data_IF_165067214671
#
_entry.id   IF_165067214671
#
_cell.length_a   1.000
_cell.length_b   1.000
_cell.length_c   1.000
_cell.angle_alpha   90.00
_cell.angle_beta   90.00
_cell.angle_gamma   90.00
#
_symmetry.space_group_name_H-M   'P 1'
#
loop_
_entity.id
_entity.type
_entity.pdbx_description
1 polymer ?
#
# COMPACT_ATOMS: atom_id res chain seq x y z
N UNK A 1 -1.56 -23.80 53.75
CA UNK A 1 -2.48 -24.82 53.44
C UNK A 1 -3.30 -24.47 52.25
N UNK A 2 -3.30 -24.61 51.42
CA UNK A 2 -3.31 -24.35 49.91
C UNK A 2 -4.99 -24.18 49.49
N UNK A 3 -5.53 -23.19 48.22
CA UNK A 3 -6.38 -23.43 47.19
C UNK A 3 -6.62 -22.09 46.99
N UNK A 4 -6.37 -21.76 45.66
CA UNK A 4 -6.60 -22.14 44.56
C UNK A 4 -8.49 -22.04 44.29
N UNK A 5 -9.00 -21.07 43.56
CA UNK A 5 -9.67 -20.77 42.16
C UNK A 5 -11.26 -20.61 42.65
N UNK A 6 -12.23 -19.67 41.98
CA UNK A 6 -12.50 -19.85 40.99
C UNK A 6 -13.42 -18.64 40.30
N UNK A 7 -13.60 -18.34 39.03
CA UNK A 7 -14.80 -16.88 38.47
C UNK A 7 -15.95 -17.21 39.06
N UNK A 8 -16.49 -16.00 39.08
CA UNK A 8 -18.36 -15.67 38.04
C UNK A 8 -18.30 -14.55 38.21
N UNK A 9 -18.39 -14.03 36.56
CA UNK A 9 -19.05 -13.00 36.67
C UNK A 9 -20.42 -12.76 36.77
N UNK A 10 -21.25 -11.55 36.91
CA UNK A 10 -22.48 -11.53 36.71
C UNK A 10 -22.90 -9.73 36.65
N UNK A 11 -22.99 -9.53 35.30
CA UNK A 11 -23.71 -8.32 35.32
C UNK A 11 -24.80 -7.66 35.94
N UNK A 12 -24.51 -6.38 35.84
CA UNK A 12 -25.36 -5.17 36.00
C UNK A 12 -25.09 -4.07 35.11
N UNK A 13 -26.51 -4.65 34.42
CA UNK A 13 -26.59 -2.84 33.18
C UNK A 13 -27.45 -1.99 33.69
N UNK A 14 -26.43 -0.74 33.33
CA UNK A 14 -27.37 0.63 33.61
C UNK A 14 -28.35 0.96 32.37
N UNK A 15 -29.61 1.17 32.31
CA UNK A 15 -30.32 1.80 31.81
C UNK A 15 -29.93 3.11 30.96
N UNK A 16 -29.35 3.49 30.16
CA UNK A 16 -30.04 4.36 29.27
C UNK A 16 -29.80 6.11 29.58
N UNK A 17 -29.14 6.30 29.04
CA UNK A 17 -29.32 8.24 28.03
C UNK A 17 -27.92 8.44 27.15
N UNK A 18 -28.03 7.87 25.87
CA UNK A 18 -28.40 8.85 24.47
C UNK A 18 -27.61 9.85 24.54
N UNK A 19 -26.74 10.00 24.15
CA UNK A 19 -26.18 10.87 23.04
C UNK A 19 -25.92 10.83 21.60
N UNK A 20 -26.98 11.03 20.94
CA UNK A 20 -27.24 10.61 19.48
C UNK A 20 -26.39 11.61 19.12
N UNK A 21 -25.16 11.03 18.05
CA UNK A 21 -24.43 11.77 16.96
C UNK A 21 -24.63 10.89 15.60
N UNK A 22 -25.13 11.76 14.99
CA UNK A 22 -25.72 11.68 13.36
C UNK A 22 -24.34 11.99 13.20
N UNK A 23 -23.67 10.88 12.51
CA UNK A 23 -22.46 11.45 11.48
C UNK A 23 -21.23 10.14 11.09
N UNK A 24 -21.88 8.61 11.03
CA UNK A 24 -20.71 7.41 10.76
C UNK A 24 -20.72 7.18 9.35
N UNK A 25 -22.06 7.86 8.46
CA UNK A 25 -22.15 7.46 7.22
C UNK A 25 -21.30 7.81 6.25
N UNK A 26 -20.00 9.00 6.32
CA UNK A 26 -19.05 8.84 5.51
C UNK A 26 -17.83 8.59 5.30
N UNK A 27 -17.39 7.55 6.05
CA UNK A 27 -16.05 7.33 6.41
C UNK A 27 -15.55 6.09 5.42
N UNK A 28 -16.79 5.14 4.80
CA UNK A 28 -16.57 4.34 4.16
C UNK A 28 -16.58 4.83 2.39
N UNK A 29 -15.34 6.30 2.69
CA UNK A 29 -14.63 6.15 1.33
C UNK A 29 -13.74 4.97 0.90
N UNK A 30 -14.47 4.09 0.48
CA UNK A 30 -13.51 2.74 -0.45
C UNK A 30 -12.08 3.19 -0.65
N UNK A 31 -11.59 2.28 0.30
CA UNK A 31 -10.01 2.08 0.06
C UNK A 31 -10.32 0.91 -1.06
N UNK A 32 -10.15 1.91 -1.88
CA UNK A 32 -9.87 1.20 -3.54
C UNK A 32 -8.77 0.09 -3.64
N UNK A 33 -8.56 -0.99 -3.47
CA UNK A 33 -7.77 -2.24 -3.47
C UNK A 33 -7.37 -2.07 -4.57
N UNK A 34 -6.41 -1.11 -5.25
CA UNK A 34 -5.65 -0.87 -6.73
C UNK A 34 -5.25 -2.34 -6.99
N UNK A 35 -5.81 -2.92 -8.07
CA UNK A 35 -5.51 -4.34 -9.02
C UNK A 35 -3.50 -4.15 -8.89
N UNK A 36 -2.97 -5.15 -8.61
CA UNK A 36 -1.49 -5.36 -8.66
C UNK A 36 -1.33 -4.72 -10.05
N UNK A 37 0.05 -4.27 -9.91
CA UNK A 37 0.52 -3.72 -10.54
C UNK A 37 1.37 -4.59 -11.62
N UNK A 38 0.81 -4.69 -12.53
CA UNK A 38 1.87 -6.00 -12.88
C UNK A 38 2.27 -4.95 -14.80
N UNK A 39 3.71 -5.65 -15.02
CA UNK A 39 4.82 -4.78 -16.03
C UNK A 39 5.54 -5.85 -16.89
N UNK A 40 5.00 -5.60 -18.36
CA UNK A 40 6.18 -6.57 -19.00
C UNK A 40 7.69 -6.14 -18.93
N UNK A 41 8.80 -7.26 -18.75
CA UNK A 41 9.85 -6.84 -19.14
C UNK A 41 9.96 -7.05 -20.66
N UNK A 42 11.22 -6.29 -20.76
CA UNK A 42 11.45 -6.28 -22.49
C UNK A 42 13.15 -6.88 -22.37
N UNK A 43 12.94 -7.99 -23.00
CA UNK A 43 13.91 -9.07 -23.95
C UNK A 43 14.77 -7.72 -24.58
N UNK A 44 16.42 -7.97 -24.17
CA UNK A 44 17.34 -7.26 -25.42
C UNK A 44 18.63 -8.18 -25.45
N UNK A 45 18.84 -7.32 -26.71
CA UNK A 45 20.08 -8.84 -27.12
C UNK A 45 21.72 -7.64 -27.19
N UNK A 46 21.43 -6.55 -26.61
CA UNK A 46 22.39 -5.63 -26.22
C UNK A 46 22.34 -5.09 -24.80
N UNK A 47 23.46 -5.45 -24.28
CA UNK A 47 23.25 -4.80 -23.06
C UNK A 47 23.72 -3.64 -22.40
N UNK A 48 23.23 -2.85 -21.45
CA UNK A 48 23.19 -1.34 -21.00
C UNK A 48 24.74 -1.38 -20.47
N UNK A 49 25.20 0.06 -20.77
CA UNK A 49 26.22 0.08 -19.55
C UNK A 49 25.46 0.45 -18.39
N UNK A 50 26.36 0.20 -16.88
CA UNK A 50 25.41 0.04 -15.63
C UNK A 50 26.71 1.04 -14.75
N UNK A 51 26.47 2.31 -15.29
CA UNK A 51 27.51 3.78 -14.64
C UNK A 51 26.80 4.38 -14.20
N UNK A 52 25.54 4.58 -14.17
CA UNK A 52 24.31 5.49 -14.08
C UNK A 52 23.93 6.28 -14.48
N UNK A 53 24.30 6.38 -16.29
CA UNK A 53 23.53 7.32 -17.04
C UNK A 53 22.28 6.08 -17.56
N UNK A 54 21.42 6.99 -18.24
CA UNK A 54 20.21 6.59 -18.84
C UNK A 54 20.41 6.87 -20.09
N UNK A 55 21.21 6.72 -20.47
CA UNK A 55 21.65 7.60 -22.08
C UNK A 55 21.26 6.23 -23.59
N UNK A 56 21.81 5.05 -22.90
CA UNK A 56 21.75 3.86 -23.81
C UNK A 56 20.19 3.79 -24.78
N UNK A 57 20.62 3.64 -25.85
CA UNK A 57 19.14 3.61 -26.82
C UNK A 57 18.28 2.66 -25.99
N UNK A 58 18.76 1.23 -25.44
CA UNK A 58 18.01 0.10 -24.84
C UNK A 58 17.11 0.47 -23.97
N UNK A 59 16.93 1.65 -23.41
CA UNK A 59 16.17 2.10 -22.25
C UNK A 59 15.02 2.65 -22.72
N UNK A 60 14.98 3.32 -23.95
CA UNK A 60 14.12 3.99 -25.06
C UNK A 60 12.79 2.57 -25.16
N UNK A 61 13.35 1.43 -25.44
CA UNK A 61 12.49 -0.09 -25.94
C UNK A 61 11.72 -0.12 -24.60
N UNK A 62 12.22 -0.45 -23.38
CA UNK A 62 10.77 -0.71 -22.45
C UNK A 62 9.50 0.28 -21.82
N UNK A 63 8.96 -0.25 -21.11
CA UNK A 63 7.59 0.85 -21.13
C UNK A 63 8.23 1.52 -19.88
N UNK A 64 8.19 2.72 -19.24
CA UNK A 64 7.83 3.84 -18.71
C UNK A 64 6.97 3.31 -17.44
N UNK A 65 7.47 2.81 -16.15
CA UNK A 65 6.33 2.29 -14.84
C UNK A 65 6.65 3.87 -14.30
N UNK A 66 5.47 4.47 -13.92
CA UNK A 66 5.54 5.72 -13.11
C UNK A 66 4.13 5.57 -12.10
N UNK A 67 3.67 6.94 -11.30
CA UNK A 67 2.58 7.25 -10.71
C UNK A 67 2.80 6.11 -9.46
N UNK A 68 3.66 6.10 -8.81
CA UNK A 68 3.95 5.10 -7.57
C UNK A 68 3.21 5.57 -6.79
N UNK A 69 2.53 4.80 -6.01
CA UNK A 69 1.86 5.31 -4.38
C UNK A 69 2.80 5.08 -2.86
N UNK A 70 2.62 5.81 -2.16
CA UNK A 70 3.78 6.14 -1.03
C UNK A 70 3.39 4.84 -0.32
N UNK A 71 4.44 4.09 0.48
CA UNK A 71 3.87 2.70 1.63
C UNK A 71 4.24 3.45 2.80
N UNK A 72 4.68 4.32 3.27
CA UNK A 72 5.32 5.00 4.45
C UNK A 72 5.57 6.75 4.24
N UNK A 73 5.32 7.59 4.83
CA UNK A 73 4.43 7.42 6.30
C UNK A 73 2.99 7.74 6.03
N UNK A 74 2.82 7.90 4.86
CA UNK A 74 1.14 8.31 4.27
C UNK A 74 1.20 6.99 3.15
N UNK A 75 0.67 6.10 3.64
CA UNK A 75 0.65 4.76 2.57
C UNK A 75 -1.08 4.86 2.00
N UNK A 76 -0.57 4.58 0.31
CA UNK A 76 -1.28 4.68 -0.60
C UNK A 76 -1.71 6.22 -1.34
N UNK A 77 -1.09 7.25 -0.41
CA UNK A 77 -0.71 8.73 -0.89
C UNK A 77 0.17 8.27 -2.27
N UNK A 78 -0.39 9.77 -3.12
CA UNK A 78 1.05 9.95 -4.43
C UNK A 78 2.15 9.93 -3.73
N UNK A 79 3.12 9.18 -4.52
CA UNK A 79 4.13 9.29 -4.33
C UNK A 79 4.98 10.67 -4.15
N UNK A 80 6.03 10.90 -2.67
CA UNK A 80 6.25 12.44 -2.38
C UNK A 80 7.10 12.63 -3.64
N UNK A 81 8.09 11.66 -3.97
CA UNK A 81 8.82 11.53 -5.11
C UNK A 81 8.47 11.18 -6.30
N UNK A 82 8.89 12.30 -7.40
CA UNK A 82 9.18 11.29 -8.82
C UNK A 82 9.82 9.97 -8.87
N UNK A 83 9.39 8.88 -9.23
CA UNK A 83 9.92 7.74 -9.56
C UNK A 83 9.43 7.22 -10.77
N UNK A 84 10.88 6.97 -11.57
CA UNK A 84 10.50 6.58 -13.18
C UNK A 84 10.98 4.63 -12.82
N UNK A 85 10.85 3.93 -13.46
CA UNK A 85 11.21 2.73 -13.78
C UNK A 85 11.15 2.11 -14.85
N UNK A 86 12.28 1.49 -15.37
CA UNK A 86 12.26 0.35 -16.27
C UNK A 86 12.68 -1.23 -16.47
N UNK A 87 12.64 -1.86 -16.97
CA UNK A 87 12.60 -3.07 -16.47
C UNK A 87 12.91 -3.71 -18.21
N UNK A 88 14.17 -4.44 -18.26
CA UNK A 88 14.37 -4.94 -19.39
C UNK A 88 15.85 -6.29 -18.99
N UNK A 89 15.61 -7.24 -19.62
CA UNK A 89 16.54 -8.48 -19.60
C UNK A 89 17.16 -8.94 -20.56
N UNK A 90 18.29 -10.05 -20.51
CA UNK A 90 18.82 -10.56 -21.98
C UNK A 90 18.87 -12.40 -22.07
#
# INVERSE_FOLDING_TARGET
>A
MLAAALLVAVLLEAPGAQHTAPGDTLRRDTVATAAPLSVAAVRISQRPRIDGALDDAVWSSAPLVSGFVQSTPDEGASASQRTEVRILYD
#
